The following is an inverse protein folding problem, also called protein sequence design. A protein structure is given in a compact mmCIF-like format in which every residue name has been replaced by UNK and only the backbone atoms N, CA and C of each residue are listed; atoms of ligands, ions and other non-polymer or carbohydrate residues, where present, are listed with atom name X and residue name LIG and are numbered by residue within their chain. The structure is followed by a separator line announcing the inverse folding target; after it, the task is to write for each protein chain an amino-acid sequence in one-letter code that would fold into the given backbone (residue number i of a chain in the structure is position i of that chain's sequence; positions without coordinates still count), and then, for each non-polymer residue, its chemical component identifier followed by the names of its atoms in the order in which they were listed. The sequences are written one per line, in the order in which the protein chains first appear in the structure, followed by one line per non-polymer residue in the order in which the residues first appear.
data_IF_896661816323
#
_entry.id   IF_896661816323
#
_cell.length_a   1.000
_cell.length_b   1.000
_cell.length_c   1.000
_cell.angle_alpha   90.00
_cell.angle_beta   90.00
_cell.angle_gamma   90.00
#
_symmetry.space_group_name_H-M   'P 1'
#
loop_
_entity.id
_entity.type
_entity.pdbx_description
1 polymer ?
#
# COMPACT_ATOMS: atom_id res chain seq x y z
N UNK A 1 5.30 -14.18 -23.39
CA UNK A 1 4.19 -14.30 -22.42
C UNK A 1 3.78 -12.84 -22.41
N UNK A 2 2.40 -12.86 -22.56
CA UNK A 2 1.44 -11.39 -21.99
C UNK A 2 1.57 -11.23 -20.33
N UNK A 3 2.31 -10.49 -20.06
CA UNK A 3 2.63 -10.22 -18.24
C UNK A 3 1.10 -9.03 -18.22
N UNK A 4 0.42 -10.56 -17.64
CA UNK A 4 -1.60 -9.76 -16.96
C UNK A 4 -0.87 -8.41 -15.95
N UNK A 5 -1.56 -7.61 -16.12
CA UNK A 5 -1.35 -6.37 -15.33
C UNK A 5 -2.17 -6.51 -14.06
N UNK A 6 -2.10 -6.49 -13.02
CA UNK A 6 -2.83 -6.71 -11.85
C UNK A 6 -3.41 -5.34 -11.19
N UNK A 7 -4.46 -5.72 -10.54
CA UNK A 7 -5.38 -4.73 -9.64
C UNK A 7 -5.66 -5.16 -8.71
N UNK A 8 -5.01 -4.24 -7.46
CA UNK A 8 -5.32 -4.03 -6.36
C UNK A 8 -6.32 -3.39 -5.92
N UNK A 9 -7.33 -4.02 -5.01
CA UNK A 9 -8.11 -3.11 -4.49
C UNK A 9 -7.70 -2.56 -3.19
N UNK A 10 -7.87 -0.98 -2.72
CA UNK A 10 -6.86 -0.80 -1.60
C UNK A 10 -7.92 0.26 -0.56
N UNK A 11 -7.99 -0.17 0.63
CA UNK A 11 -9.13 0.52 1.47
C UNK A 11 -7.97 1.36 2.74
N UNK A 12 -8.13 2.96 2.33
CA UNK A 12 -7.14 3.83 2.64
C UNK A 12 -8.06 4.57 3.69
N UNK A 13 -7.82 4.53 5.07
CA UNK A 13 -8.52 4.78 6.42
C UNK A 13 -7.46 6.27 6.33
N UNK A 14 -7.95 7.26 6.40
CA UNK A 14 -7.24 8.69 7.05
C UNK A 14 -7.43 9.32 8.15
N UNK A 15 -6.61 9.38 8.91
CA UNK A 15 -7.31 9.63 10.09
C UNK A 15 -6.55 11.27 10.49
N UNK A 16 -7.38 12.20 10.24
CA UNK A 16 -7.04 13.74 10.19
C UNK A 16 -7.76 14.41 11.49
N UNK A 17 -7.07 14.02 12.68
CA UNK A 17 -7.31 14.75 14.14
C UNK A 17 -8.48 14.22 14.43
N UNK A 18 -9.06 13.60 13.57
CA UNK A 18 -10.91 13.27 14.21
C UNK A 18 -10.67 11.77 14.38
N UNK A 19 -11.69 11.22 15.82
CA UNK A 19 -12.16 10.32 15.97
C UNK A 19 -12.33 9.17 15.08
N UNK A 20 -12.99 9.58 13.81
CA UNK A 20 -13.41 8.92 12.96
C UNK A 20 -12.57 8.96 11.48
N UNK A 21 -11.92 7.89 11.21
CA UNK A 21 -11.29 7.90 10.29
C UNK A 21 -12.35 8.23 8.78
N UNK A 22 -11.40 8.89 7.99
CA UNK A 22 -12.12 8.93 6.55
C UNK A 22 -11.42 7.94 5.35
N UNK A 23 -12.85 7.10 5.48
CA UNK A 23 -12.47 5.81 4.22
C UNK A 23 -11.98 5.76 2.65
N UNK A 24 -11.32 6.13 2.42
CA UNK A 24 -11.31 5.76 0.94
C UNK A 24 -10.93 4.88 0.01
N UNK A 25 -11.80 4.58 -1.15
CA UNK A 25 -11.49 3.17 -1.66
C UNK A 25 -10.95 3.83 -3.07
N UNK A 26 -9.83 3.53 -3.65
CA UNK A 26 -9.32 3.37 -4.62
C UNK A 26 -8.42 1.64 -5.20
N UNK A 27 -8.53 1.38 -6.72
CA UNK A 27 -7.89 0.67 -7.27
C UNK A 27 -6.68 1.15 -7.96
N UNK A 28 -5.83 0.07 -7.33
CA UNK A 28 -3.95 0.55 -8.47
C UNK A 28 -4.44 -0.55 -9.41
N UNK A 29 -3.82 -0.12 -10.51
CA UNK A 29 -2.86 -0.99 -11.49
C UNK A 29 -1.89 -1.19 -11.52
N UNK A 30 -1.03 -2.63 -11.65
CA UNK A 30 0.15 -2.45 -11.30
C UNK A 30 1.05 -3.62 -12.18
N UNK A 31 1.61 -3.12 -13.06
CA UNK A 31 2.76 -4.13 -14.40
C UNK A 31 2.83 -5.28 -13.52
N UNK A 32 2.99 -6.45 -13.94
CA UNK A 32 3.44 -7.62 -13.53
C UNK A 32 5.39 -7.23 -13.19
N UNK A 33 6.22 -6.16 -13.56
CA UNK A 33 7.15 -6.24 -13.37
C UNK A 33 7.45 -5.02 -12.57
N UNK A 34 6.35 -4.47 -12.25
CA UNK A 34 6.76 -3.05 -11.04
C UNK A 34 7.21 -3.71 -10.44
N UNK A 35 8.04 -2.97 -9.70
CA UNK A 35 9.07 -3.15 -8.09
C UNK A 35 8.48 -2.63 -7.27
N UNK A 36 9.11 -2.91 -6.06
CA UNK A 36 8.49 -2.15 -4.50
C UNK A 36 8.41 -1.01 -4.67
N UNK A 37 9.56 -0.13 -5.48
CA UNK A 37 9.93 1.31 -5.49
C UNK A 37 8.56 1.79 -6.03
N UNK A 38 8.27 1.01 -7.41
CA UNK A 38 6.90 1.67 -8.04
C UNK A 38 5.96 1.37 -7.30
N UNK A 39 5.40 0.29 -6.72
CA UNK A 39 4.23 0.14 -5.60
C UNK A 39 4.33 1.60 -4.24
N UNK A 40 5.44 1.74 -3.82
CA UNK A 40 5.67 2.70 -2.82
C UNK A 40 5.43 4.00 -3.80
N UNK A 41 5.51 4.52 -4.67
CA UNK A 41 5.81 5.57 -5.03
C UNK A 41 4.32 5.92 -5.84
N UNK A 42 3.68 4.72 -6.04
CA UNK A 42 2.35 4.66 -6.46
C UNK A 42 0.92 5.07 -5.22
N UNK A 43 2.23 4.02 -3.98
CA UNK A 43 1.09 4.36 -3.25
C UNK A 43 1.11 5.92 -2.17
N UNK A 44 2.22 6.24 -2.53
CA UNK A 44 2.78 7.57 -1.29
C UNK A 44 1.86 9.07 -2.57
N UNK A 45 1.83 8.97 -4.03
CA UNK A 45 1.05 9.41 -4.83
C UNK A 45 -0.42 9.22 -4.65
N UNK A 46 -0.88 8.35 -4.46
CA UNK A 46 -2.20 7.89 -4.31
C UNK A 46 -2.72 8.42 -2.51
N UNK A 47 -1.95 8.73 -1.83
CA UNK A 47 -2.23 8.81 -0.46
C UNK A 47 -1.94 10.43 -0.43
N UNK A 48 -1.24 10.82 -1.36
CA UNK A 48 -0.67 12.63 -0.84
C UNK A 48 0.56 12.30 0.31
N UNK A 49 1.63 11.07 0.26
CA UNK A 49 2.27 11.36 1.16
C UNK A 49 3.43 11.70 0.41
N UNK A 50 3.60 12.98 0.92
CA UNK A 50 4.92 13.69 0.75
C UNK A 50 6.18 13.39 2.08
N UNK A 51 7.26 13.42 1.41
CA UNK A 51 8.29 12.85 1.96
C UNK A 51 8.70 11.56 2.84
N UNK A 52 9.51 11.43 4.09
CA UNK A 52 10.06 10.39 4.33
C UNK A 52 8.48 9.72 5.44
N UNK A 53 7.77 9.17 5.07
CA UNK A 53 6.14 9.17 5.94
C UNK A 53 6.26 7.60 6.30
N UNK A 54 5.93 6.36 6.75
CA UNK A 54 5.91 5.59 6.71
C UNK A 54 4.81 4.75 6.43
N UNK A 55 4.55 4.24 5.46
CA UNK A 55 3.41 3.37 4.85
C UNK A 55 3.06 2.46 5.76
N UNK A 56 2.25 1.97 6.37
CA UNK A 56 1.83 0.74 6.92
C UNK A 56 0.63 -0.07 6.56
N UNK A 57 0.74 -1.28 6.32
CA UNK A 57 -0.04 -2.24 5.60
C UNK A 57 -0.58 -3.10 6.84
N UNK A 58 -2.11 -2.91 7.05
CA UNK A 58 -3.02 -3.82 7.67
C UNK A 58 -2.83 -5.58 7.55
N UNK A 59 -2.39 -5.98 7.97
CA UNK A 59 -2.17 -7.85 7.84
C UNK A 59 -3.90 -8.07 8.82
N UNK A 60 -4.56 -9.40 7.91
CA UNK A 60 -5.74 -10.39 8.32
C UNK A 60 -5.89 -10.26 9.69
N UNK A 61 -4.76 -10.23 10.83
CA UNK A 61 -4.81 -10.33 12.04
C UNK A 61 -5.06 -8.88 13.03
N UNK A 62 -4.90 -7.69 12.23
CA UNK A 62 -5.27 -6.61 12.09
C UNK A 62 -3.99 -5.62 12.94
N UNK A 63 -2.97 -6.70 12.73
CA UNK A 63 -1.33 -6.06 12.64
C UNK A 63 -1.34 -4.91 12.21
N UNK A 64 -0.24 -3.60 12.15
CA UNK A 64 -0.14 -2.71 11.31
C UNK A 64 1.21 -2.91 10.92
N UNK A 65 1.81 -3.69 9.90
CA UNK A 65 3.24 -3.70 9.73
C UNK A 65 3.71 -2.65 8.40
N UNK A 66 4.88 -2.22 8.98
CA UNK A 66 5.43 -1.13 7.72
C UNK A 66 6.27 -2.10 6.71
N UNK A 67 5.52 -1.23 5.24
CA UNK A 67 5.49 -2.15 4.30
C UNK A 67 7.16 -2.65 3.83
N UNK A 68 8.24 -1.80 4.29
CA UNK A 68 9.68 -2.84 4.32
C UNK A 68 9.53 -3.89 4.93
N UNK A 69 8.79 -4.30 5.96
CA UNK A 69 9.60 -5.73 6.56
C UNK A 69 8.37 -6.53 5.82
N UNK A 70 7.75 -6.65 4.97
CA UNK A 70 6.77 -7.83 4.09
C UNK A 70 8.22 -7.96 3.11
N UNK A 71 8.97 -7.53 2.79
CA UNK A 71 10.27 -8.21 2.02
C UNK A 71 10.95 -9.03 3.06
N UNK A 72 11.02 -9.13 4.30
CA UNK A 72 12.16 -9.92 4.84
C UNK A 72 11.55 -11.35 5.17
N UNK A 73 10.23 -11.49 5.20
CA UNK A 73 9.83 -12.81 5.49
C UNK A 73 10.39 -14.26 4.55
N UNK A 74 10.60 -15.07 5.49
CA UNK A 74 11.48 -15.95 4.40
C UNK A 74 10.47 -16.87 3.68
N UNK A 75 10.89 -17.22 2.90
CA UNK A 75 10.12 -18.54 2.85
C UNK A 75 9.98 -19.17 2.61
N UNK A 76 8.85 -19.54 3.77
CA UNK A 76 8.47 -21.00 4.23
C UNK A 76 8.24 -21.80 3.43
#
# INVERSE_FOLDING_TARGET
MELKNRFIHLKIRRYDISEKPEVIKKSLKIASEATLADLKKELQDLCGITGDKVIKVRYPDNTLIPMLFLLQSPEE
#
